data_IF_609972490443
#
_entry.id   IF_609972490443
#
_cell.length_a   1.000
_cell.length_b   1.000
_cell.length_c   1.000
_cell.angle_alpha   90.00
_cell.angle_beta   90.00
_cell.angle_gamma   90.00
#
_symmetry.space_group_name_H-M   'P 1'
#
loop_
_entity.id
_entity.type
_entity.pdbx_description
1 polymer ?
#
# COMPACT_ATOMS: atom_id res chain seq x y z
N UNK A 1 4.29 -11.61 0.11
CA UNK A 1 3.57 -12.17 1.52
C UNK A 1 3.43 -11.31 1.96
N UNK A 2 2.36 -11.06 2.76
CA UNK A 2 1.59 -9.60 3.33
C UNK A 2 1.23 -10.65 5.08
N UNK A 3 1.92 -9.71 5.86
CA UNK A 3 1.94 -10.13 7.71
C UNK A 3 2.05 -9.01 7.87
N UNK A 4 1.83 -8.71 9.42
CA UNK A 4 1.83 -8.39 10.66
C UNK A 4 3.66 -8.50 10.60
N UNK A 5 4.64 -7.71 11.07
CA UNK A 5 5.60 -8.29 11.10
C UNK A 5 6.35 -7.38 12.19
N UNK A 6 7.15 -8.43 13.35
CA UNK A 6 7.90 -7.91 14.72
C UNK A 6 9.18 -7.74 13.99
N UNK A 7 10.35 -7.23 14.49
CA UNK A 7 11.49 -6.90 14.09
C UNK A 7 12.48 -8.48 14.25
N UNK A 8 11.93 -8.85 15.76
CA UNK A 8 12.54 -10.02 16.51
C UNK A 8 12.19 -11.03 15.34
N UNK A 9 10.73 -11.40 14.80
CA UNK A 9 10.76 -12.66 13.99
C UNK A 9 11.21 -12.36 12.84
N UNK A 10 11.59 -11.16 12.07
CA UNK A 10 11.44 -11.05 10.52
C UNK A 10 12.61 -11.92 9.87
N UNK A 11 13.90 -12.21 10.27
CA UNK A 11 14.73 -12.72 10.05
C UNK A 11 14.01 -14.34 9.27
N UNK A 12 13.47 -15.32 10.34
CA UNK A 12 12.61 -16.50 10.03
C UNK A 12 11.60 -16.03 9.00
N UNK A 13 10.96 -15.06 9.29
CA UNK A 13 9.55 -14.63 7.97
C UNK A 13 9.89 -14.16 6.83
N UNK A 14 11.29 -13.93 6.75
CA UNK A 14 12.21 -13.21 5.44
C UNK A 14 12.96 -14.50 4.57
N UNK A 15 13.32 -15.41 5.70
CA UNK A 15 14.12 -17.03 5.08
C UNK A 15 12.84 -17.88 4.06
N UNK A 16 11.99 -17.81 5.15
CA UNK A 16 10.41 -18.86 4.72
C UNK A 16 9.90 -18.10 3.00
N UNK A 17 9.96 -16.93 3.10
CA UNK A 17 9.01 -16.08 2.12
C UNK A 17 10.24 -16.00 1.22
N UNK A 18 11.82 -16.16 0.93
CA UNK A 18 12.34 -16.08 0.37
C UNK A 18 12.99 -17.65 -0.19
N UNK A 19 12.74 -18.96 0.61
CA UNK A 19 12.43 -20.33 0.50
C UNK A 19 10.95 -20.59 -0.45
N UNK A 20 9.93 -20.10 -0.23
CA UNK A 20 8.68 -20.29 -0.90
C UNK A 20 9.06 -19.65 -2.50
N UNK A 21 9.91 -19.03 -2.77
CA UNK A 21 10.26 -18.22 -4.33
C UNK A 21 9.70 -16.62 -4.60
N UNK A 22 9.02 -15.96 -3.24
CA UNK A 22 8.75 -14.59 -3.36
C UNK A 22 9.77 -13.88 -3.43
N UNK A 23 9.67 -12.89 -4.40
CA UNK A 23 10.41 -11.96 -4.71
C UNK A 23 10.25 -10.48 -3.43
N UNK A 24 9.27 -10.37 -3.12
CA UNK A 24 8.49 -9.35 -2.51
C UNK A 24 7.64 -9.64 -1.17
N UNK A 25 8.25 -8.42 -0.08
CA UNK A 25 7.27 -9.03 1.42
C UNK A 25 7.08 -7.58 1.02
N UNK A 26 5.24 -7.42 1.96
CA UNK A 26 4.59 -6.28 1.76
C UNK A 26 4.31 -6.38 3.36
N UNK A 27 4.99 -5.23 4.27
CA UNK A 27 4.16 -4.81 5.21
C UNK A 27 3.01 -3.79 5.11
N UNK A 28 1.58 -4.30 5.53
CA UNK A 28 0.73 -3.98 5.19
C UNK A 28 -0.17 -2.92 6.62
N UNK A 29 0.53 -2.66 6.94
CA UNK A 29 0.03 -1.75 8.42
C UNK A 29 1.33 -1.69 9.00
N UNK A 30 1.73 -0.69 9.64
CA UNK A 30 2.36 -0.47 10.76
C UNK A 30 2.23 -1.55 11.75
N UNK A 31 3.43 -1.57 12.55
CA UNK A 31 2.82 -3.01 13.72
C UNK A 31 2.05 -2.24 14.35
N UNK A 32 0.87 -2.85 15.10
CA UNK A 32 0.09 -2.86 16.08
C UNK A 32 0.04 -2.69 17.35
N UNK A 33 1.32 -2.72 17.73
CA UNK A 33 1.74 -2.03 19.37
C UNK A 33 2.37 -0.64 19.03
N UNK A 34 2.00 0.24 17.64
CA UNK A 34 2.53 1.39 18.08
C UNK A 34 1.24 2.26 17.42
N UNK A 35 -0.05 1.68 17.31
CA UNK A 35 -1.30 2.73 17.36
C UNK A 35 -1.45 2.99 18.55
N UNK A 36 -2.13 4.14 18.90
CA UNK A 36 -2.68 4.98 20.09
C UNK A 36 -3.44 5.88 19.55
N UNK A 37 -4.72 5.86 20.32
CA UNK A 37 -5.65 6.41 20.41
C UNK A 37 -5.50 7.75 21.23
N UNK A 38 -5.42 8.92 20.66
CA UNK A 38 -5.31 10.28 21.31
C UNK A 38 -6.35 10.91 21.67
N UNK A 39 -7.07 10.60 22.87
CA UNK A 39 -8.46 11.24 23.69
C UNK A 39 -8.48 12.91 23.26
N UNK A 40 -7.59 13.98 23.31
CA UNK A 40 -7.39 15.16 22.74
C UNK A 40 -7.26 15.53 21.54
N UNK A 41 -7.13 14.74 20.24
CA UNK A 41 -7.69 15.27 19.34
C UNK A 41 -8.50 14.12 18.43
N UNK A 42 -9.23 13.13 19.73
CA UNK A 42 -10.53 12.03 19.33
C UNK A 42 -9.86 10.86 18.18
N UNK A 43 -8.30 11.26 17.73
CA UNK A 43 -7.92 10.40 16.56
C UNK A 43 -6.98 9.24 16.86
N UNK A 44 -7.10 8.36 16.06
CA UNK A 44 -6.02 7.49 15.70
C UNK A 44 -4.89 7.90 15.56
N UNK A 45 -3.53 7.29 16.09
CA UNK A 45 -2.08 7.74 15.17
C UNK A 45 -0.88 6.93 15.83
N UNK A 46 0.47 6.89 15.43
CA UNK A 46 0.76 5.88 16.27
C UNK A 46 2.14 6.79 17.03
N UNK A 47 2.62 5.51 17.99
CA UNK A 47 3.69 6.17 18.65
C UNK A 47 5.00 6.63 17.82
N UNK A 48 5.92 7.48 18.74
CA UNK A 48 6.60 8.18 17.48
C UNK A 48 6.67 8.44 16.41
N UNK A 49 5.31 8.41 16.31
CA UNK A 49 5.12 9.32 14.21
C UNK A 49 5.47 8.62 12.98
N UNK A 50 6.07 9.08 11.99
CA UNK A 50 6.27 9.27 10.96
C UNK A 50 8.23 8.41 11.04
N UNK A 51 8.87 8.94 12.05
CA UNK A 51 10.55 8.54 12.09
C UNK A 51 10.33 7.57 12.37
N UNK A 52 9.61 6.86 13.66
CA UNK A 52 9.82 5.74 13.86
C UNK A 52 9.34 4.70 13.00
N UNK A 53 8.15 4.86 12.78
CA UNK A 53 7.83 3.88 11.22
C UNK A 53 9.01 3.91 10.71
N UNK A 54 9.58 4.89 9.74
CA UNK A 54 10.59 5.24 8.71
C UNK A 54 11.57 4.03 9.51
N UNK A 55 12.37 4.15 11.07
CA UNK A 55 13.58 3.52 11.08
C UNK A 55 12.95 2.14 11.76
N UNK A 56 11.83 1.40 11.76
CA UNK A 56 11.35 0.03 11.43
C UNK A 56 11.43 -0.27 10.22
N UNK A 57 11.11 0.47 9.63
CA UNK A 57 10.96 -0.22 7.92
C UNK A 57 12.34 -0.34 7.21
N UNK A 58 13.05 0.59 7.95
CA UNK A 58 14.79 0.86 7.15
C UNK A 58 14.86 -0.32 7.68
N UNK A 59 14.96 -0.96 9.09
CA UNK A 59 15.51 -2.04 9.56
C UNK A 59 15.07 -3.36 9.27
N UNK A 60 13.74 -3.46 8.93
CA UNK A 60 13.09 -4.52 8.27
C UNK A 60 13.63 -4.29 6.44
N UNK A 61 13.62 -3.40 6.19
CA UNK A 61 14.59 -3.77 4.96
C UNK A 61 15.59 -4.43 4.54
N UNK A 62 16.53 -3.49 5.33
CA UNK A 62 18.44 -4.12 5.48
C UNK A 62 18.02 -5.62 5.70
N UNK A 63 16.90 -6.29 6.45
CA UNK A 63 17.15 -7.52 6.77
C UNK A 63 16.81 -8.25 6.01
N UNK A 64 14.91 -7.70 4.69
CA UNK A 64 14.94 -8.44 3.52
C UNK A 64 15.81 -8.40 2.72
N UNK A 65 16.80 -7.85 1.64
CA UNK A 65 17.81 -7.65 1.25
C UNK A 65 18.61 -8.40 1.70
N UNK A 66 19.24 -8.78 2.72
CA UNK A 66 20.33 -9.93 3.05
C UNK A 66 20.10 -11.25 2.72
N UNK A 67 18.89 -11.40 2.15
CA UNK A 67 18.30 -12.80 1.70
C UNK A 67 17.49 -11.93 0.21
N UNK A 68 17.83 -11.45 -0.34
CA UNK A 68 17.47 -11.20 -1.62
C UNK A 68 15.99 -10.95 -1.96
N UNK A 69 15.07 -10.60 -0.84
CA UNK A 69 13.71 -10.21 -0.54
C UNK A 69 13.83 -8.48 -1.01
N UNK A 70 12.76 -7.87 -1.90
CA UNK A 70 12.23 -6.44 -1.55
C UNK A 70 11.47 -6.09 -0.78
N UNK A 71 11.50 -5.30 0.27
CA UNK A 71 10.77 -5.15 1.25
C UNK A 71 9.30 -3.89 0.32
N UNK A 72 8.56 -3.68 0.77
CA UNK A 72 7.27 -2.83 0.09
C UNK A 72 6.95 -2.27 2.03
N UNK A 73 6.18 -0.94 1.62
CA UNK A 73 4.79 -0.70 2.77
C UNK A 73 3.68 -0.54 2.00
N UNK A 74 2.79 -1.26 2.23
CA UNK A 74 1.40 -0.62 1.62
C UNK A 74 0.69 0.56 2.59
N UNK A 75 0.04 1.15 2.09
CA UNK A 75 -0.24 2.33 2.23
C UNK A 75 -1.99 2.34 2.84
N UNK A 76 -3.11 2.72 3.69
CA UNK A 76 -4.69 3.09 3.73
C UNK A 76 -4.59 4.89 3.38
N UNK A 77 -6.10 4.94 4.24
CA UNK A 77 -5.71 6.10 4.06
C UNK A 77 -5.39 7.08 5.00
N UNK A 78 -4.83 6.40 6.30
CA UNK A 78 -4.23 7.18 7.11
C UNK A 78 -3.26 8.05 6.83
N UNK A 79 -2.31 7.35 6.21
CA UNK A 79 -0.63 8.18 5.96
C UNK A 79 -0.68 9.06 5.27
N UNK A 80 -1.73 9.50 4.39
CA UNK A 80 -1.74 10.51 3.32
C UNK A 80 -2.54 11.96 4.34
N UNK A 81 -3.14 11.44 5.43
CA UNK A 81 -3.31 12.71 6.99
C UNK A 81 -2.11 12.98 7.54
N UNK A 82 -2.35 14.31 7.42
CA UNK A 82 -1.69 14.71 9.00
C UNK A 82 -1.85 13.84 10.26
N UNK A 83 -0.78 13.61 10.64
CA UNK A 83 -0.66 13.45 11.59
C UNK A 83 -0.60 14.31 13.23
N UNK A 84 -0.72 14.16 14.55
CA UNK A 84 -0.79 15.40 15.46
C UNK A 84 0.32 15.81 15.46
N UNK A 85 1.21 16.01 15.02
CA UNK A 85 2.18 17.08 14.53
C UNK A 85 2.53 17.32 13.58
N UNK A 86 1.33 17.20 12.77
CA UNK A 86 0.81 18.04 11.52
C UNK A 86 1.62 17.70 10.14
N UNK A 87 2.38 16.36 10.07
CA UNK A 87 3.46 15.53 9.16
C UNK A 87 2.37 14.52 8.34
N UNK A 88 2.47 14.37 7.03
CA UNK A 88 1.72 13.52 6.36
C UNK A 88 2.72 12.23 6.29
N UNK A 89 2.16 11.23 7.06
CA UNK A 89 3.46 9.88 6.92
C UNK A 89 4.00 9.44 5.62
N UNK A 90 3.25 9.31 4.47
CA UNK A 90 3.23 8.78 3.86
C UNK A 90 4.27 9.71 2.74
N UNK A 91 3.96 10.66 2.87
CA UNK A 91 5.28 11.97 2.50
C UNK A 91 6.61 11.77 3.10
N UNK A 92 6.37 11.64 4.73
CA UNK A 92 7.87 11.97 5.70
C UNK A 92 8.32 10.13 4.87
N UNK A 93 7.88 9.11 4.89
CA UNK A 93 8.41 7.93 4.39
C UNK A 93 8.78 7.67 3.02
N UNK A 94 8.21 8.33 2.06
CA UNK A 94 8.74 8.46 0.66
C UNK A 94 9.94 9.62 0.57
N UNK A 95 10.51 10.48 1.29
CA UNK A 95 11.38 11.32 1.71
C UNK A 95 12.68 10.67 2.60
N UNK A 96 12.17 10.19 3.39
CA UNK A 96 13.39 9.43 4.49
C UNK A 96 13.89 8.09 4.09
N UNK A 97 12.67 7.23 3.49
CA UNK A 97 13.07 5.83 3.35
C UNK A 97 14.06 5.47 1.99
N UNK A 98 15.39 5.24 2.23
CA UNK A 98 16.57 4.96 0.81
C UNK A 98 15.39 3.52 0.12
N UNK A 99 15.46 3.83 -1.13
CA UNK A 99 14.58 3.08 -2.29
C UNK A 99 15.36 1.91 -2.44
N UNK A 100 16.84 1.59 -1.94
CA UNK A 100 17.66 0.52 -2.24
C UNK A 100 16.75 -0.62 -0.86
N UNK A 101 16.23 -0.16 0.23
CA UNK A 101 15.62 -0.73 1.04
C UNK A 101 14.09 -1.15 1.29
N UNK A 102 13.54 -0.01 1.13
CA UNK A 102 12.28 0.37 0.86
C UNK A 102 11.57 0.97 0.05
N UNK A 103 10.85 0.07 -1.04
CA UNK A 103 9.88 0.50 -1.15
C UNK A 103 8.28 0.85 -1.56
N UNK A 104 7.06 1.09 -2.19
CA UNK A 104 5.89 0.52 -1.51
C UNK A 104 4.82 0.01 -2.30
N UNK A 105 3.77 -0.36 -1.81
CA UNK A 105 2.82 -1.28 -2.24
C UNK A 105 1.66 0.18 -2.50
N UNK A 106 1.24 0.55 -3.99
CA UNK A 106 -0.03 1.72 -3.34
C UNK A 106 -1.22 1.07 -3.60
N UNK A 107 -2.29 1.06 -2.44
CA UNK A 107 -3.82 1.17 -3.08
C UNK A 107 -4.21 1.88 -3.67
N UNK A 108 -4.50 2.09 -4.42
CA UNK A 108 -5.67 2.89 -5.43
C UNK A 108 -6.88 3.51 -4.90
N UNK A 109 -7.31 2.67 -3.98
CA UNK A 109 -8.53 2.98 -3.51
C UNK A 109 -8.23 4.21 -2.18
N UNK A 110 -7.67 3.74 -1.44
CA UNK A 110 -7.07 4.27 -0.10
C UNK A 110 -6.23 5.80 -0.22
N UNK A 111 -6.04 5.64 -1.41
CA UNK A 111 -5.14 7.03 -1.46
C UNK A 111 -6.32 8.05 -2.36
N UNK A 112 -7.06 7.25 -2.88
CA UNK A 112 -8.14 8.49 -3.83
C UNK A 112 -9.28 8.26 -2.76
N UNK A 113 -9.76 7.82 -1.80
CA UNK A 113 -9.91 7.93 -0.48
C UNK A 113 -9.64 9.17 0.52
N UNK A 114 -8.54 9.22 0.67
CA UNK A 114 -7.54 9.95 1.26
C UNK A 114 -7.94 11.68 0.69
N UNK A 115 -8.48 11.62 -0.32
CA UNK A 115 -8.64 12.99 -1.92
C UNK A 115 -7.00 13.48 -2.33
N UNK A 116 -6.62 12.23 -1.98
CA UNK A 116 -5.35 12.58 -2.87
C UNK A 116 -5.06 11.29 -4.17
N UNK A 117 -4.12 12.33 -5.02
CA UNK A 117 -4.13 12.05 -6.54
C UNK A 117 -2.96 10.84 -6.66
N UNK A 118 -3.42 9.61 -7.32
CA UNK A 118 -2.06 8.70 -7.19
C UNK A 118 -1.32 9.44 -8.23
N UNK A 119 -1.62 9.53 -9.30
CA UNK A 119 -0.69 10.19 -10.19
C UNK A 119 -0.09 11.29 -9.96
N UNK A 120 0.17 12.19 -9.19
CA UNK A 120 1.02 13.20 -8.06
C UNK A 120 1.70 12.86 -7.62
N UNK A 121 1.59 11.21 -6.74
CA UNK A 121 2.19 10.68 -6.04
C UNK A 121 3.65 10.13 -7.17
N UNK A 122 3.15 9.95 -8.13
CA UNK A 122 4.03 8.89 -9.06
C UNK A 122 4.68 9.96 -9.92
N UNK A 123 4.26 11.05 -9.86
CA UNK A 123 5.16 12.18 -10.33
C UNK A 123 6.71 12.66 -9.82
N UNK A 124 5.36 12.83 -8.57
CA UNK A 124 6.65 13.42 -7.32
C UNK A 124 7.53 12.29 -6.46
N UNK A 125 7.43 11.16 -6.90
CA UNK A 125 8.18 10.44 -6.41
C UNK A 125 8.33 9.05 -7.20
N UNK A 126 8.84 9.33 -8.55
CA UNK A 126 8.85 8.33 -9.07
C UNK A 126 9.79 6.99 -9.27
N UNK A 127 9.19 6.10 -9.55
CA UNK A 127 10.03 4.66 -9.60
C UNK A 127 9.79 3.88 -8.34
N UNK A 128 8.98 4.56 -6.99
CA UNK A 128 8.62 3.98 -5.68
C UNK A 128 7.96 3.47 -5.57
N UNK A 129 6.85 2.46 -6.69
CA UNK A 129 5.60 2.28 -5.96
C UNK A 129 5.57 0.90 -7.30
N UNK A 130 6.20 -0.22 -6.95
CA UNK A 130 6.38 -1.44 -7.09
C UNK A 130 5.56 -2.43 -7.86
N UNK A 131 3.97 -2.46 -6.90
CA UNK A 131 3.64 -3.29 -6.93
C UNK A 131 1.84 -2.02 -6.70
N UNK A 132 0.97 -2.12 -6.84
CA UNK A 132 -0.72 -2.02 -7.16
C UNK A 132 -1.22 -2.66 -6.51
N UNK A 133 -2.58 -2.62 -5.61
CA UNK A 133 -3.19 -2.89 -4.99
C UNK A 133 -4.65 -1.88 -6.26
N UNK A 134 -5.41 -2.28 -7.00
CA UNK A 134 -6.19 -2.34 -8.26
C UNK A 134 -7.23 -2.88 -7.02
N UNK A 135 -7.74 -1.69 -6.60
CA UNK A 135 -9.29 -2.03 -5.59
C UNK A 135 -10.10 -0.25 -6.16
N UNK A 136 -11.82 -0.29 -6.17
CA UNK A 136 -12.27 0.35 -7.00
C UNK A 136 -12.93 1.13 -5.81
N UNK A 137 -13.98 2.05 -6.12
CA UNK A 137 -14.56 2.83 -4.82
C UNK A 137 -16.12 3.38 -5.49
N UNK A 138 -16.97 2.99 -5.02
CA UNK A 138 -18.16 3.42 -5.71
C UNK A 138 -18.28 4.91 -5.27
N UNK A 139 -19.15 5.92 -5.72
CA UNK A 139 -20.08 7.15 -5.39
C UNK A 139 -20.09 7.40 -4.00
N UNK A 140 -20.46 6.17 -3.14
CA UNK A 140 -20.39 6.07 -1.84
C UNK A 140 -19.53 5.98 -0.64
N UNK A 141 -18.72 5.69 -1.70
CA UNK A 141 -17.06 5.87 -1.05
C UNK A 141 -16.57 4.11 -0.66
N UNK A 142 -17.35 3.09 -1.26
CA UNK A 142 -17.67 1.59 -0.49
C UNK A 142 -16.64 1.06 -1.56
N UNK A 143 -16.10 -0.03 -1.13
CA UNK A 143 -15.12 -1.08 -1.83
C UNK A 143 -16.17 -1.50 -3.09
N UNK A 144 -16.21 -1.87 -4.43
CA UNK A 144 -16.64 -1.80 -6.01
C UNK A 144 -15.71 -3.20 -6.43
N UNK A 145 -16.16 -3.64 -7.28
CA UNK A 145 -15.65 -4.55 -8.32
C UNK A 145 -14.88 -3.40 -9.09
N UNK A 146 -13.99 -4.06 -9.59
CA UNK A 146 -13.08 -2.98 -10.40
C UNK A 146 -13.86 -3.02 -11.89
N UNK A 147 -13.90 -1.80 -12.38
CA UNK A 147 -14.43 -0.88 -13.34
C UNK A 147 -16.12 -0.54 -13.29
N UNK A 148 -16.75 -1.19 -11.80
CA UNK A 148 -17.95 -0.58 -11.29
C UNK A 148 -17.62 0.74 -10.81
N UNK A 149 -16.49 1.10 -10.01
CA UNK A 149 -16.80 2.16 -9.63
C UNK A 149 -16.43 3.65 -9.91
N UNK A 150 -15.50 4.38 -9.78
CA UNK A 150 -15.74 5.63 -10.12
C UNK A 150 -13.66 5.77 -10.04
N UNK A 151 -12.96 5.43 -10.04
CA UNK A 151 -11.61 5.22 -9.94
C UNK A 151 -11.00 5.17 -11.79
N UNK A 152 -10.34 6.16 -12.23
CA UNK A 152 -10.04 6.64 -13.76
C UNK A 152 -8.84 5.63 -13.48
N UNK A 153 -8.71 4.39 -13.34
CA UNK A 153 -8.15 3.38 -13.57
C UNK A 153 -7.02 3.63 -14.83
N UNK A 154 -7.78 3.93 -15.91
CA UNK A 154 -7.02 3.81 -17.11
C UNK A 154 -5.98 4.82 -17.37
N UNK A 155 -6.55 5.99 -16.52
CA UNK A 155 -5.57 7.36 -16.71
C UNK A 155 -4.75 7.02 -15.35
N UNK A 156 -4.91 6.16 -14.43
CA UNK A 156 -3.73 6.03 -13.47
C UNK A 156 -2.52 4.81 -14.07
N UNK A 157 -3.10 3.98 -15.18
CA UNK A 157 -2.33 2.69 -15.71
C UNK A 157 -1.52 3.47 -16.98
N UNK A 158 -1.93 4.87 -17.29
CA UNK A 158 -0.63 5.48 -18.61
C UNK A 158 0.60 6.00 -17.82
N UNK A 159 0.64 5.70 -16.52
CA UNK A 159 1.74 6.57 -15.53
C UNK A 159 2.36 5.13 -14.87
N UNK A 160 1.96 4.00 -15.19
CA UNK A 160 2.78 3.08 -15.09
C UNK A 160 4.42 3.00 -14.65
N UNK A 161 4.78 3.31 -15.82
CA UNK A 161 6.20 3.18 -15.70
C UNK A 161 6.71 4.17 -15.36
N UNK A 162 6.32 5.29 -15.07
CA UNK A 162 6.36 6.09 -14.15
C UNK A 162 6.66 5.48 -12.14
N UNK A 163 5.81 5.30 -12.20
CA UNK A 163 5.51 4.58 -10.93
C UNK A 163 6.26 3.55 -10.65
N UNK A 164 6.72 2.72 -11.56
CA UNK A 164 7.93 1.79 -11.50
C UNK A 164 7.20 0.66 -11.22
N UNK A 165 5.77 -0.09 -11.81
CA UNK A 165 4.91 -0.72 -11.58
C UNK A 165 5.38 -2.07 -11.83
N UNK A 166 5.67 -3.40 -10.96
CA UNK A 166 5.93 -4.60 -11.90
C UNK A 166 4.60 -5.21 -11.79
N UNK A 167 3.84 -5.51 -10.35
CA UNK A 167 2.87 -6.26 -10.49
C UNK A 167 1.63 -5.44 -9.95
N UNK A 168 0.25 -5.48 -10.32
CA UNK A 168 -0.93 -5.60 -9.53
C UNK A 168 -1.77 -6.76 -9.12
N UNK A 169 -2.32 -6.56 -7.71
CA UNK A 169 -3.53 -7.27 -7.69
C UNK A 169 -4.67 -6.55 -7.47
N UNK A 170 -5.77 -7.32 -7.64
CA UNK A 170 -7.31 -7.24 -7.49
C UNK A 170 -7.38 -7.35 -5.93
N UNK A 171 -8.02 -6.53 -5.00
CA UNK A 171 -8.25 -6.25 -3.43
C UNK A 171 -9.76 -5.63 -3.79
N UNK A 172 -10.15 -6.56 -2.96
CA UNK A 172 -11.99 -6.31 -2.35
C UNK A 172 -11.91 -6.87 -1.21
N UNK A 173 -12.37 -6.32 0.11
CA UNK A 173 -12.24 -6.46 1.78
C UNK A 173 -13.71 -7.08 1.79
N UNK A 174 -14.36 -6.49 1.11
CA UNK A 174 -16.07 -6.48 1.28
C UNK A 174 -16.79 -6.27 -0.16
N UNK A 175 -17.55 -7.11 -0.38
CA UNK A 175 -19.11 -7.26 -0.75
C UNK A 175 -19.88 -6.69 -0.92
N UNK A 176 -20.94 -5.85 -1.19
CA UNK A 176 -22.37 -5.19 -1.16
C UNK A 176 -23.18 -5.78 -2.05
N UNK A 177 -24.48 -6.55 -1.68
CA UNK A 177 -25.07 -6.24 -2.26
C UNK A 177 -25.00 -7.95 -3.58
N UNK A 178 -23.71 -8.51 -3.39
CA UNK A 178 -23.37 -9.79 -4.71
C UNK A 178 -22.56 -10.44 -3.84
N UNK A 179 -22.56 -11.64 -4.51
CA UNK A 179 -21.32 -12.71 -4.20
C UNK A 179 -20.37 -12.35 -4.27
N UNK A 180 -18.71 -12.90 -3.57
CA UNK A 180 -17.50 -12.63 -3.99
C UNK A 180 -17.16 -12.88 -4.97
N UNK A 181 -17.29 -14.16 -5.40
CA UNK A 181 -17.15 -14.82 -6.83
C UNK A 181 -17.59 -13.75 -7.64
N UNK A 182 -18.50 -13.65 -7.92
CA UNK A 182 -19.29 -12.72 -8.60
C UNK A 182 -18.67 -10.68 -8.88
N UNK A 183 -18.03 -10.54 -8.27
CA UNK A 183 -17.83 -9.57 -7.94
C UNK A 183 -15.79 -9.63 -8.00
N UNK A 184 -15.52 -10.61 -7.95
CA UNK A 184 -14.26 -11.35 -8.59
C UNK A 184 -13.98 -11.18 -10.22
N UNK A 185 -15.41 -11.80 -10.70
CA UNK A 185 -15.33 -11.74 -12.03
C UNK A 185 -15.57 -10.79 -13.06
N UNK A 186 -16.54 -9.79 -12.25
CA UNK A 186 -16.76 -8.66 -12.67
C UNK A 186 -14.94 -7.68 -12.45
N UNK A 187 -14.35 -7.66 -11.46
CA UNK A 187 -13.19 -6.84 -11.29
C UNK A 187 -11.92 -7.33 -12.56
N UNK A 188 -12.27 -8.51 -12.71
CA UNK A 188 -11.64 -9.47 -13.85
C UNK A 188 -12.00 -8.95 -15.25
N UNK A 189 -13.31 -8.85 -15.43
CA UNK A 189 -13.45 -8.25 -16.59
C UNK A 189 -13.29 -6.69 -17.11
N UNK A 190 -13.82 -6.04 -15.95
CA UNK A 190 -12.88 -4.67 -16.25
C UNK A 190 -11.83 -4.34 -16.08
N UNK A 191 -11.13 -5.17 -15.54
CA UNK A 191 -9.50 -4.76 -15.58
C UNK A 191 -8.87 -5.12 -17.08
N UNK A 192 -9.50 -5.73 -18.04
CA UNK A 192 -9.32 -6.45 -19.38
C UNK A 192 -10.10 -4.90 -20.59
N UNK A 193 -11.29 -4.70 -19.99
CA UNK A 193 -11.42 -3.49 -20.37
C UNK A 193 -10.77 -1.83 -20.48
N UNK A 194 -10.45 -1.75 -18.87
CA UNK A 194 -9.06 -0.68 -19.07
C UNK A 194 -7.78 -0.93 -19.45
N UNK A 195 -7.90 -2.24 -20.10
CA UNK A 195 -6.19 -2.66 -20.52
C UNK A 195 -5.25 -3.24 -19.65
N UNK A 196 -5.27 -3.70 -18.08
CA UNK A 196 -4.67 -4.39 -17.49
C UNK A 196 -4.24 -5.68 -18.29
N UNK A 197 -3.07 -6.05 -18.39
CA UNK A 197 -2.87 -7.35 -19.16
C UNK A 197 -1.95 -7.88 -17.95
#
# INVERSE_FOLDING_TARGET
HQSDINIDDADAMFADAKAAGFEYFVVPVPPMGLFKYYPETKSMGMEGGAENLANILTTLGKKAEKVGLKLLYHNHDFEYKKDKDGVVVIDYLLEHLDPKYVNFQMDLYWVTKAGADPVAYFEKYPNRFKLWHVKDMDYQGRFAPVGNGNIDFAKILEHKELSGMKYYFVEQDRTFDMKPLEAIQISHDGLKKIGFK
#
